data_IF_765146282184
#
_entry.id   IF_765146282184
#
_cell.length_a   1.000
_cell.length_b   1.000
_cell.length_c   1.000
_cell.angle_alpha   90.00
_cell.angle_beta   90.00
_cell.angle_gamma   90.00
#
_symmetry.space_group_name_H-M   'P 1'
#
loop_
_entity.id
_entity.type
_entity.pdbx_description
1 polymer ?
#
# COMPACT_ATOMS: atom_id res chain seq x y z
N UNK A 1 19.51 11.02 -24.38
CA UNK A 1 19.83 12.12 -24.34
C UNK A 1 20.94 12.19 -25.29
N UNK A 2 20.74 13.23 -26.26
CA UNK A 2 21.88 14.01 -27.10
C UNK A 2 21.39 15.05 -27.17
N UNK A 3 22.66 16.00 -27.04
CA UNK A 3 23.11 17.25 -26.54
C UNK A 3 23.50 17.72 -28.05
N UNK A 4 22.66 18.24 -28.78
CA UNK A 4 23.11 19.16 -30.10
C UNK A 4 23.13 20.92 -29.74
N UNK A 5 24.27 21.12 -29.61
CA UNK A 5 24.21 22.61 -29.57
C UNK A 5 24.43 23.11 -30.69
N UNK A 6 23.86 24.15 -30.66
CA UNK A 6 23.79 25.20 -32.06
C UNK A 6 22.94 26.54 -31.84
N UNK A 7 24.65 27.19 -30.88
CA UNK A 7 24.75 28.89 -30.66
C UNK A 7 24.01 28.70 -29.48
N UNK A 8 23.38 29.85 -29.09
CA UNK A 8 23.39 30.62 -27.72
C UNK A 8 21.73 30.42 -27.10
N UNK A 9 21.28 29.39 -28.28
CA UNK A 9 19.68 28.93 -28.09
C UNK A 9 19.71 27.36 -27.83
N UNK A 10 19.43 27.00 -26.97
CA UNK A 10 19.11 25.75 -26.11
C UNK A 10 17.72 25.29 -26.30
N UNK A 11 17.10 24.59 -27.35
CA UNK A 11 15.78 24.03 -27.41
C UNK A 11 15.47 22.66 -26.80
N UNK A 12 15.45 23.19 -25.84
CA UNK A 12 14.37 21.54 -25.47
C UNK A 12 13.18 21.00 -25.93
N UNK A 13 13.52 20.73 -27.09
CA UNK A 13 12.26 19.70 -27.68
C UNK A 13 11.86 18.79 -26.51
N UNK A 14 10.88 18.93 -25.87
CA UNK A 14 10.40 17.87 -24.92
C UNK A 14 9.50 17.13 -25.64
N UNK A 15 9.78 15.78 -25.15
CA UNK A 15 9.32 14.46 -25.70
C UNK A 15 7.61 14.39 -25.64
N UNK A 16 6.68 14.43 -26.63
CA UNK A 16 5.38 14.69 -26.35
C UNK A 16 4.57 14.51 -25.47
N UNK A 17 3.72 15.27 -24.67
CA UNK A 17 3.00 15.07 -23.69
C UNK A 17 1.92 16.13 -24.19
N UNK A 18 0.28 15.76 -23.67
CA UNK A 18 -1.08 15.91 -24.15
C UNK A 18 -1.01 17.59 -23.78
N UNK A 19 -0.66 18.89 -23.86
CA UNK A 19 -0.68 19.52 -23.54
C UNK A 19 -0.52 21.32 -24.33
N UNK A 20 -0.40 21.31 -25.66
CA UNK A 20 -0.35 21.86 -27.00
C UNK A 20 -1.57 22.79 -26.76
N UNK A 21 -1.50 23.83 -26.22
CA UNK A 21 -2.37 24.91 -26.49
C UNK A 21 -1.30 26.22 -26.74
N UNK A 22 -1.20 26.43 -28.05
CA UNK A 22 -0.99 27.79 -28.66
C UNK A 22 -0.75 28.80 -28.54
N UNK A 23 0.82 29.29 -28.94
CA UNK A 23 1.42 30.07 -28.72
C UNK A 23 0.67 31.60 -29.13
N UNK A 24 0.49 32.25 -28.47
CA UNK A 24 0.44 33.91 -29.11
C UNK A 24 0.75 35.32 -27.78
N UNK A 25 1.24 35.58 -27.70
CA UNK A 25 1.24 37.04 -27.15
C UNK A 25 2.60 36.40 -26.14
N UNK A 26 3.75 37.42 -26.25
CA UNK A 26 4.98 37.65 -25.05
C UNK A 26 4.50 37.35 -23.72
N UNK A 27 5.97 36.52 -23.29
CA UNK A 27 5.58 35.85 -21.53
C UNK A 27 6.03 36.80 -20.49
N UNK A 28 5.10 37.65 -19.70
CA UNK A 28 5.26 37.91 -18.86
C UNK A 28 5.28 36.69 -17.97
N UNK A 29 5.87 35.83 -16.93
CA UNK A 29 5.92 35.10 -16.50
C UNK A 29 6.87 33.43 -16.38
N UNK A 30 7.45 33.67 -17.45
CA UNK A 30 8.14 32.48 -17.86
C UNK A 30 8.96 31.40 -16.88
N UNK A 31 9.85 32.39 -16.41
CA UNK A 31 10.24 31.90 -14.76
C UNK A 31 9.36 31.30 -13.61
N UNK A 32 7.82 31.92 -13.55
CA UNK A 32 6.64 31.48 -12.74
C UNK A 32 6.59 30.22 -13.12
N UNK A 33 6.73 29.99 -14.61
CA UNK A 33 6.13 28.58 -15.07
C UNK A 33 6.62 27.36 -15.16
N UNK A 34 8.17 27.79 -15.12
CA UNK A 34 9.08 26.81 -15.39
C UNK A 34 9.21 26.52 -13.60
N UNK A 35 9.08 27.56 -12.52
CA UNK A 35 8.86 26.92 -11.22
C UNK A 35 7.65 26.26 -10.32
N UNK A 36 6.82 26.23 -11.63
CA UNK A 36 5.42 25.73 -11.58
C UNK A 36 5.49 23.98 -12.01
N UNK A 37 6.41 24.06 -13.06
CA UNK A 37 6.71 22.64 -13.76
C UNK A 37 7.28 22.19 -12.60
N UNK A 38 8.70 22.44 -12.16
CA UNK A 38 9.24 22.08 -11.26
C UNK A 38 8.63 21.76 -10.06
N UNK A 39 7.47 22.21 -9.44
CA UNK A 39 7.15 22.17 -8.19
C UNK A 39 6.09 20.38 -8.64
N UNK A 40 5.58 20.74 -10.29
CA UNK A 40 4.59 19.45 -10.23
C UNK A 40 5.90 18.33 -10.21
N UNK A 41 6.33 18.58 -10.71
CA UNK A 41 7.20 17.35 -11.05
C UNK A 41 7.78 17.00 -9.80
N UNK A 42 8.04 17.28 -8.98
CA UNK A 42 8.50 17.74 -7.37
C UNK A 42 7.72 16.91 -6.44
N UNK A 43 6.48 17.27 -6.85
CA UNK A 43 5.05 16.47 -6.45
C UNK A 43 4.76 14.85 -6.72
N UNK A 44 4.97 14.96 -8.17
CA UNK A 44 4.57 13.39 -8.47
C UNK A 44 6.03 12.49 -7.62
N UNK A 45 7.02 13.47 -8.10
CA UNK A 45 8.37 12.16 -7.55
C UNK A 45 8.01 11.94 -6.32
N UNK A 46 7.36 12.99 -5.35
CA UNK A 46 6.97 12.29 -3.95
C UNK A 46 6.31 11.79 -3.64
N UNK A 47 4.62 11.83 -4.34
CA UNK A 47 3.52 10.79 -4.35
C UNK A 47 4.00 9.66 -4.83
N UNK A 48 4.94 9.40 -5.73
CA UNK A 48 5.21 7.75 -6.10
C UNK A 48 6.36 7.20 -4.97
N UNK A 49 7.25 8.35 -3.92
CA UNK A 49 8.43 7.75 -3.26
C UNK A 49 7.58 7.62 -2.03
N UNK A 50 5.99 8.06 -1.89
CA UNK A 50 5.16 7.88 -0.35
C UNK A 50 4.61 6.54 -1.35
N UNK A 51 4.28 6.09 -2.00
CA UNK A 51 3.85 5.24 -2.85
C UNK A 51 4.46 4.20 -2.59
N UNK A 52 5.91 3.75 -2.78
CA UNK A 52 6.62 2.61 -2.59
C UNK A 52 6.93 2.44 -1.22
N UNK A 53 6.97 3.73 -0.07
CA UNK A 53 7.20 3.49 0.91
C UNK A 53 5.85 3.01 1.70
N UNK A 54 4.91 2.91 1.65
CA UNK A 54 3.61 2.37 1.59
C UNK A 54 3.67 1.01 1.41
N UNK A 55 3.95 0.44 0.92
CA UNK A 55 4.09 -0.75 -0.62
C UNK A 55 5.17 -1.00 0.69
N UNK A 56 6.35 -1.24 1.16
CA UNK A 56 7.43 -1.53 1.53
C UNK A 56 6.52 -1.67 3.14
N UNK A 57 5.90 -0.49 3.89
CA UNK A 57 5.40 -0.95 4.92
C UNK A 57 4.24 -1.78 5.18
N UNK A 58 3.29 -2.11 3.78
CA UNK A 58 2.08 -3.10 3.98
C UNK A 58 3.01 -4.66 3.68
N UNK A 59 3.72 -4.66 2.98
CA UNK A 59 4.57 -5.63 2.82
C UNK A 59 5.42 -6.20 4.42
N UNK A 60 5.87 -5.34 5.26
CA UNK A 60 6.21 -5.63 6.60
C UNK A 60 4.88 -5.98 7.67
N UNK A 61 3.97 -5.04 7.30
CA UNK A 61 2.81 -5.26 8.74
C UNK A 61 1.91 -6.18 7.97
N UNK A 62 2.18 -7.39 7.74
CA UNK A 62 0.84 -8.27 7.74
C UNK A 62 -0.54 -7.76 8.38
N UNK A 63 -1.39 -7.96 7.48
CA UNK A 63 -2.63 -7.45 8.04
C UNK A 63 -3.11 -6.30 7.28
N UNK A 64 -2.16 -4.97 7.10
CA UNK A 64 -2.46 -4.08 6.17
C UNK A 64 -3.36 -3.95 5.17
N UNK A 65 -4.77 -3.43 5.04
CA UNK A 65 -5.49 -3.24 3.85
C UNK A 65 -5.02 -2.33 3.19
N UNK A 66 -5.18 -2.64 2.17
CA UNK A 66 -5.58 -1.93 0.84
C UNK A 66 -6.96 -1.21 0.31
N UNK A 67 -6.98 -0.07 -0.76
CA UNK A 67 -8.80 -0.04 -1.23
C UNK A 67 -9.53 -1.25 -1.41
N UNK A 68 -8.90 -2.20 -2.14
CA UNK A 68 -9.11 -3.39 -2.72
C UNK A 68 -9.43 -4.28 -1.77
N UNK A 69 -9.32 -4.32 -0.69
CA UNK A 69 -9.28 -5.53 0.60
C UNK A 69 -10.68 -6.36 0.34
N UNK A 70 -10.96 -7.42 -0.08
CA UNK A 70 -11.96 -8.08 0.19
C UNK A 70 -12.55 -8.27 2.10
N UNK A 71 -13.36 -8.74 1.91
CA UNK A 71 -14.10 -8.75 3.26
C UNK A 71 -14.08 -10.08 3.85
N UNK A 72 -13.55 -11.28 3.26
CA UNK A 72 -12.90 -12.19 3.32
C UNK A 72 -11.63 -11.95 3.92
N UNK A 73 -10.53 -11.28 3.30
CA UNK A 73 -8.99 -10.85 3.43
C UNK A 73 -9.42 -10.43 4.79
N UNK A 74 -10.51 -9.42 4.94
CA UNK A 74 -10.22 -8.61 6.09
C UNK A 74 -10.78 -9.16 7.76
N UNK A 75 -11.71 -10.37 8.17
CA UNK A 75 -12.23 -11.14 8.50
C UNK A 75 -11.14 -12.43 8.81
N UNK A 76 -10.36 -12.60 7.59
CA UNK A 76 -9.32 -13.64 7.95
C UNK A 76 -8.06 -13.07 8.62
N UNK A 77 -7.84 -11.84 8.24
CA UNK A 77 -6.83 -11.40 8.97
C UNK A 77 -7.34 -11.12 10.96
N UNK A 78 -8.55 -10.63 10.98
CA UNK A 78 -8.73 -10.58 12.23
C UNK A 78 -9.21 -11.55 13.38
N UNK A 79 -9.95 -12.75 12.79
CA UNK A 79 -9.59 -13.75 13.39
C UNK A 79 -7.94 -14.53 13.35
N UNK A 80 -7.03 -14.58 12.59
CA UNK A 80 -5.39 -14.55 13.03
C UNK A 80 -5.19 -14.08 14.00
N UNK A 81 -5.48 -12.34 14.41
CA UNK A 81 -5.28 -11.85 15.42
C UNK A 81 -5.55 -11.72 16.63
N UNK A 82 -7.25 -12.72 16.68
CA UNK A 82 -7.73 -13.24 17.67
C UNK A 82 -7.16 -14.60 18.68
N UNK A 83 -7.06 -15.72 17.46
CA UNK A 83 -6.05 -16.79 18.31
C UNK A 83 -5.26 -16.43 18.36
N UNK A 84 -3.92 -15.76 17.88
CA UNK A 84 -2.79 -15.28 18.35
C UNK A 84 -2.56 -14.55 19.49
N UNK A 85 -3.63 -14.11 19.89
CA UNK A 85 -3.73 -13.16 21.16
C UNK A 85 -4.39 -13.81 22.24
N UNK A 86 -5.16 -14.71 21.98
CA UNK A 86 -5.72 -16.36 22.38
C UNK A 86 -4.40 -17.14 23.17
N UNK A 87 -4.01 -17.29 21.73
CA UNK A 87 -2.91 -18.10 22.13
C UNK A 87 -1.36 -17.66 22.85
N UNK A 88 -1.15 -16.83 22.59
CA UNK A 88 -0.06 -15.38 23.28
C UNK A 88 -0.26 -15.26 24.99
N UNK A 89 -1.63 -14.62 25.12
CA UNK A 89 -1.78 -14.75 26.06
C UNK A 89 -2.23 -15.43 27.43
N UNK A 90 -1.13 -15.91 28.40
CA UNK A 90 -1.72 -16.96 29.35
C UNK A 90 -3.02 -16.80 30.76
N UNK A 91 -3.50 -15.81 30.34
CA UNK A 91 -4.71 -15.69 31.74
C UNK A 91 -6.03 -16.17 30.14
N UNK A 92 -5.46 -15.44 29.27
CA UNK A 92 -7.23 -16.24 28.97
C UNK A 92 -6.83 -17.31 28.00
N UNK A 93 -5.31 -17.82 27.63
CA UNK A 93 -5.56 -19.54 27.03
C UNK A 93 -6.21 -20.09 28.07
N UNK A 94 -5.57 -19.77 29.62
CA UNK A 94 -6.26 -20.55 30.71
C UNK A 94 -7.91 -20.68 30.86
N UNK A 95 -8.35 -19.37 30.64
CA UNK A 95 -9.94 -19.21 30.85
C UNK A 95 -10.49 -19.45 29.40
N UNK A 96 -9.76 -20.20 28.68
CA UNK A 96 -10.42 -21.36 27.25
C UNK A 96 -10.04 -22.29 27.58
N UNK A 97 -9.03 -22.60 27.99
CA UNK A 97 -9.03 -23.98 28.65
C UNK A 97 -9.78 -24.18 29.85
N UNK A 98 -10.08 -23.57 30.41
CA UNK A 98 -11.28 -23.94 31.91
C UNK A 98 -12.63 -24.36 31.24
N UNK A 99 -12.70 -23.08 30.74
CA UNK A 99 -14.24 -23.13 30.23
C UNK A 99 -14.35 -24.66 28.81
N UNK A 100 -13.59 -24.85 28.88
CA UNK A 100 -13.54 -26.15 27.31
C UNK A 100 -13.21 -27.42 28.23
N UNK A 101 -12.68 -27.22 29.16
CA UNK A 101 -12.25 -28.52 30.00
C UNK A 101 -11.04 -29.34 29.19
N UNK A 102 -10.48 -28.48 28.72
CA UNK A 102 -9.48 -28.78 27.79
C UNK A 102 -7.84 -28.84 28.56
N UNK A 103 -6.84 -29.93 28.18
CA UNK A 103 -5.53 -29.31 28.27
C UNK A 103 -5.02 -27.73 27.82
N UNK A 104 -4.34 -26.74 27.91
CA UNK A 104 -3.90 -25.28 27.58
C UNK A 104 -2.88 -25.62 26.33
N UNK A 105 -2.33 -26.53 26.68
CA UNK A 105 -1.53 -26.76 25.53
C UNK A 105 -1.86 -27.68 23.91
N UNK A 106 -3.08 -28.43 24.27
CA UNK A 106 -4.15 -28.69 23.30
C UNK A 106 -4.96 -27.72 22.56
N UNK A 107 -5.60 -26.82 23.51
CA UNK A 107 -6.07 -25.66 22.98
C UNK A 107 -5.56 -24.91 22.60
N UNK A 108 -4.48 -24.64 22.31
CA UNK A 108 -3.38 -24.05 22.19
C UNK A 108 -3.14 -24.59 20.68
N UNK A 109 -2.30 -25.88 20.57
CA UNK A 109 -2.03 -26.32 19.15
C UNK A 109 -3.36 -26.76 18.59
N UNK A 110 -5.09 -26.19 18.81
CA UNK A 110 -6.32 -26.17 18.03
C UNK A 110 -6.13 -25.01 17.72
N UNK A 111 -5.93 -24.08 18.58
CA UNK A 111 -6.02 -22.69 17.85
C UNK A 111 -5.46 -22.36 16.62
N UNK A 112 -3.51 -22.47 17.49
CA UNK A 112 -2.58 -22.67 15.61
C UNK A 112 -3.14 -23.38 14.45
N UNK A 113 -3.76 -24.30 14.79
CA UNK A 113 -4.33 -24.97 13.48
C UNK A 113 -5.45 -24.17 12.63
N UNK A 114 -6.51 -23.88 13.29
CA UNK A 114 -7.53 -23.03 13.35
C UNK A 114 -6.90 -21.64 12.57
N UNK A 115 -5.57 -21.06 12.46
CA UNK A 115 -5.37 -20.46 11.98
C UNK A 115 -4.88 -20.79 10.23
N UNK A 116 -4.98 -21.32 10.16
CA UNK A 116 -5.34 -21.61 8.73
C UNK A 116 -6.17 -21.52 7.56
N UNK A 117 -7.23 -21.46 7.89
CA UNK A 117 -8.50 -21.28 7.57
C UNK A 117 -9.48 -21.01 8.47
N UNK A 118 -9.57 -19.69 8.77
CA UNK A 118 -10.52 -19.42 10.24
C UNK A 118 -12.14 -19.31 9.85
N UNK A 119 -12.20 -18.80 8.77
CA UNK A 119 -13.65 -18.42 8.03
C UNK A 119 -13.61 -19.12 6.60
N UNK A 120 -13.20 -20.15 6.04
CA UNK A 120 -13.68 -21.36 5.17
C UNK A 120 -13.13 -20.50 3.96
N UNK A 121 -13.20 -21.64 2.84
CA UNK A 121 -12.29 -21.01 1.60
C UNK A 121 -12.70 -19.58 1.24
N UNK A 122 -11.72 -18.74 0.33
CA UNK A 122 -12.66 -17.64 -0.24
C UNK A 122 -13.03 -17.71 -1.26
N UNK A 123 -14.34 -16.64 -1.13
CA UNK A 123 -15.47 -16.39 -2.46
C UNK A 123 -14.45 -16.49 -3.98
N UNK A 124 -15.37 -17.06 -4.68
CA UNK A 124 -14.44 -16.98 -6.15
C UNK A 124 -14.38 -15.44 -6.58
N UNK A 125 -13.41 -15.35 -7.47
CA UNK A 125 -13.38 -13.74 -7.38
C UNK A 125 -14.38 -13.70 -9.13
N UNK A 126 -15.34 -12.53 -9.11
CA UNK A 126 -15.84 -12.25 -10.08
C UNK A 126 -14.42 -11.34 -10.37
N UNK A 127 -14.23 -11.82 -11.93
CA UNK A 127 -13.16 -11.09 -12.80
C UNK A 127 -14.02 -9.99 -13.56
#
# INVERSE_FOLDING_TARGET
MWITEVGDTVILELVHGPHQRRLAGGLPNFSRRIHEQRLWCQKMADKLRNQQELERLQAKYVGTGHPDTTSWEWKTNIYRDTYSSIAGHPPMLSYMALAENEPTQLLRARLIRKMMQPVGPPPARED
#
